data_IF_426670845598
#
_entry.id   IF_426670845598
#
_cell.length_a   1.000
_cell.length_b   1.000
_cell.length_c   1.000
_cell.angle_alpha   90.00
_cell.angle_beta   90.00
_cell.angle_gamma   90.00
#
_symmetry.space_group_name_H-M   'P 1'
#
loop_
_entity.id
_entity.type
_entity.pdbx_description
1 polymer ?
#
# COMPACT_ATOMS: atom_id res chain seq x y z
N UNK A 1 10.98 23.31 -12.65
CA UNK A 1 11.21 21.69 -13.63
C UNK A 1 10.07 20.68 -12.86
N UNK A 2 9.29 20.70 -13.94
CA UNK A 2 8.51 20.02 -13.78
C UNK A 2 8.00 18.59 -13.48
N UNK A 3 8.48 17.73 -12.59
CA UNK A 3 7.80 16.54 -12.17
C UNK A 3 6.73 15.77 -11.86
N UNK A 4 5.97 16.24 -13.64
CA UNK A 4 4.76 15.50 -13.52
C UNK A 4 5.09 14.73 -14.51
N UNK A 5 5.64 13.38 -14.85
CA UNK A 5 5.55 12.94 -15.89
C UNK A 5 6.27 11.17 -15.34
N UNK A 6 5.97 10.61 -13.88
CA UNK A 6 6.30 9.19 -13.43
C UNK A 6 5.56 8.93 -12.84
N UNK A 7 4.61 9.29 -12.28
CA UNK A 7 3.28 8.98 -11.60
C UNK A 7 2.33 7.45 -12.31
N UNK A 8 1.88 7.48 -13.51
CA UNK A 8 1.82 7.09 -14.56
C UNK A 8 1.79 5.50 -13.83
N UNK A 9 3.21 5.08 -13.89
CA UNK A 9 4.13 3.91 -14.33
C UNK A 9 3.82 3.27 -12.90
N UNK A 10 4.30 3.46 -11.62
CA UNK A 10 4.65 3.22 -10.57
C UNK A 10 3.57 2.60 -9.59
N UNK A 11 3.57 1.38 -9.23
CA UNK A 11 2.39 0.30 -8.53
C UNK A 11 1.83 1.45 -7.07
N UNK A 12 2.77 2.26 -6.58
CA UNK A 12 2.54 2.75 -5.36
C UNK A 12 3.08 4.19 -5.55
N UNK A 13 2.00 5.26 -5.65
CA UNK A 13 2.74 6.66 -5.45
C UNK A 13 1.96 7.69 -4.29
N UNK A 14 2.51 8.71 -4.31
CA UNK A 14 2.35 9.30 -2.90
C UNK A 14 1.23 10.71 -3.69
N UNK A 15 0.49 11.06 -3.09
CA UNK A 15 -0.75 12.32 -3.94
C UNK A 15 -0.60 13.34 -3.58
N UNK A 16 0.51 14.06 -3.47
CA UNK A 16 1.23 15.21 -2.82
C UNK A 16 -0.12 16.63 -3.31
N UNK A 17 -0.46 16.37 -4.18
CA UNK A 17 -1.23 17.29 -4.76
C UNK A 17 -2.78 17.15 -4.33
N UNK A 18 -3.13 15.78 -3.95
CA UNK A 18 -4.72 15.99 -3.81
C UNK A 18 -4.37 16.07 -1.94
N UNK A 19 -2.90 15.88 -1.19
CA UNK A 19 -2.97 15.94 0.19
C UNK A 19 -3.20 17.37 0.41
N UNK A 20 -2.65 18.56 -0.05
CA UNK A 20 -2.58 19.74 -0.17
C UNK A 20 -3.76 20.31 -0.63
N UNK A 21 -4.57 19.70 -1.38
CA UNK A 21 -5.67 20.43 -2.10
C UNK A 21 -6.80 20.11 -1.34
N UNK A 22 -6.88 19.13 -0.26
CA UNK A 22 -7.73 19.08 0.27
C UNK A 22 -7.66 18.66 2.48
N UNK A 23 -6.41 19.33 2.53
CA UNK A 23 -5.82 19.67 3.73
C UNK A 23 -6.38 20.40 4.08
N UNK A 24 -7.27 20.77 5.63
CA UNK A 24 -8.30 21.77 6.25
C UNK A 24 -7.22 22.49 6.66
N UNK A 25 -5.70 22.50 7.45
CA UNK A 25 -5.20 23.75 7.65
C UNK A 25 -4.08 24.04 6.36
N UNK A 26 -4.49 23.91 5.14
CA UNK A 26 -3.79 23.98 4.15
C UNK A 26 -2.26 24.04 3.46
N UNK A 27 -2.08 23.35 4.39
CA UNK A 27 -0.18 22.43 4.63
C UNK A 27 -0.50 20.97 3.89
N UNK A 28 -1.08 20.35 4.70
CA UNK A 28 -1.06 18.75 4.34
C UNK A 28 -2.06 17.93 5.09
N UNK A 29 -2.95 17.40 4.53
CA UNK A 29 -4.05 16.66 5.17
C UNK A 29 -3.39 15.26 6.48
N UNK A 30 -2.17 14.57 5.43
CA UNK A 30 -1.45 13.30 6.48
C UNK A 30 -1.11 13.97 6.96
N UNK A 31 -0.39 15.35 6.98
CA UNK A 31 0.25 16.07 8.39
C UNK A 31 -0.41 16.28 9.49
N UNK A 32 -1.54 16.88 8.77
CA UNK A 32 -2.67 16.73 10.40
C UNK A 32 -3.24 15.27 10.67
N UNK A 33 -3.13 14.61 9.97
CA UNK A 33 -3.69 12.98 10.71
C UNK A 33 -2.21 12.39 11.80
N UNK A 34 -1.08 12.75 11.44
CA UNK A 34 -0.16 12.07 11.79
C UNK A 34 0.29 13.09 13.18
N UNK A 35 0.21 14.17 13.09
CA UNK A 35 -0.43 15.22 14.63
C UNK A 35 -1.28 14.89 15.44
N UNK A 36 -2.34 14.59 15.19
CA UNK A 36 -3.31 14.11 15.67
C UNK A 36 -3.28 13.01 16.06
N UNK A 37 -2.59 12.19 15.67
CA UNK A 37 -2.21 10.20 16.48
C UNK A 37 -1.16 10.02 16.83
N UNK A 38 -0.23 11.25 17.33
CA UNK A 38 0.98 11.13 18.28
C UNK A 38 1.17 10.02 19.15
N UNK A 39 -0.05 10.51 20.13
CA UNK A 39 -0.28 9.76 21.37
C UNK A 39 -0.75 8.03 20.94
N UNK A 40 -0.91 8.15 19.69
CA UNK A 40 -1.96 6.72 20.03
C UNK A 40 -1.34 5.97 18.83
N UNK A 41 -0.91 6.59 17.99
CA UNK A 41 -0.35 5.64 16.53
C UNK A 41 0.85 5.14 16.28
N UNK A 42 1.80 6.47 16.84
CA UNK A 42 2.88 6.64 17.32
C UNK A 42 3.53 6.25 18.79
N UNK A 43 2.79 5.72 19.90
CA UNK A 43 3.18 5.64 21.25
C UNK A 43 4.30 4.85 21.19
N UNK A 44 4.07 3.52 20.89
CA UNK A 44 4.97 2.35 21.11
C UNK A 44 6.51 3.34 20.44
N UNK A 45 6.84 4.24 19.51
CA UNK A 45 7.65 5.12 19.07
C UNK A 45 8.53 5.72 20.23
N UNK A 46 7.92 6.06 21.39
CA UNK A 46 7.87 6.83 22.42
C UNK A 46 8.36 5.99 23.58
N UNK A 47 7.73 4.77 23.89
CA UNK A 47 7.88 3.93 25.23
C UNK A 47 8.98 2.94 25.22
N UNK A 48 9.79 2.78 24.06
CA UNK A 48 10.62 1.62 24.81
C UNK A 48 11.59 2.45 23.90
N UNK A 49 13.06 1.58 24.74
CA UNK A 49 14.75 1.50 24.42
C UNK A 49 15.33 2.28 23.36
N UNK A 50 16.63 2.52 23.72
CA UNK A 50 17.96 2.87 23.45
C UNK A 50 17.90 2.10 22.01
N UNK A 51 17.07 0.95 21.84
CA UNK A 51 17.80 0.91 20.19
C UNK A 51 17.33 1.41 19.01
N UNK A 52 17.82 2.50 18.40
CA UNK A 52 17.82 3.15 17.09
C UNK A 52 16.41 2.31 15.60
N UNK A 53 17.16 0.76 15.76
CA UNK A 53 16.31 0.40 14.68
C UNK A 53 15.15 -0.06 14.82
N UNK A 54 14.79 -0.41 16.27
CA UNK A 54 13.42 -1.24 16.72
C UNK A 54 12.51 0.07 16.64
N UNK A 55 13.06 1.34 17.05
CA UNK A 55 12.08 2.88 16.93
C UNK A 55 11.97 2.89 16.01
N UNK A 56 13.09 2.65 14.38
CA UNK A 56 12.73 3.24 12.87
C UNK A 56 12.23 2.63 12.67
N UNK A 57 11.50 1.04 13.01
CA UNK A 57 10.54 0.25 12.39
C UNK A 57 9.22 0.46 13.03
N UNK A 58 9.15 0.83 14.49
CA UNK A 58 7.31 1.24 14.67
C UNK A 58 7.58 2.49 14.20
N UNK A 59 8.09 3.54 13.80
CA UNK A 59 8.30 4.74 13.42
C UNK A 59 7.48 4.46 11.78
N UNK A 60 8.64 3.68 11.16
CA UNK A 60 7.86 3.34 9.57
C UNK A 60 6.81 2.65 9.70
N UNK A 61 6.51 1.72 10.07
CA UNK A 61 5.03 1.07 10.35
C UNK A 61 3.83 2.09 10.79
N UNK A 62 4.33 2.83 11.73
CA UNK A 62 2.95 3.84 12.10
C UNK A 62 2.78 4.96 11.22
N UNK A 63 4.01 5.46 10.32
CA UNK A 63 3.77 6.41 9.05
C UNK A 63 2.95 5.73 8.06
N UNK A 64 3.53 5.02 7.28
CA UNK A 64 2.59 3.75 6.91
C UNK A 64 1.05 3.57 7.17
N UNK A 65 0.65 2.99 8.10
CA UNK A 65 -0.56 2.71 8.44
C UNK A 65 -1.73 4.05 8.60
N UNK A 66 -0.88 5.21 9.15
CA UNK A 66 -1.38 6.64 8.84
C UNK A 66 -1.62 7.03 7.68
N UNK A 67 -0.49 6.71 6.55
CA UNK A 67 -0.91 7.17 5.17
C UNK A 67 -1.95 6.21 4.25
N UNK A 68 -2.22 4.99 4.91
CA UNK A 68 -2.82 4.42 4.21
C UNK A 68 -4.49 3.73 4.51
N UNK A 69 -5.20 3.59 3.87
CA UNK A 69 -7.02 2.80 4.43
C UNK A 69 -6.36 2.25 5.97
N UNK A 70 -7.11 1.85 6.31
CA UNK A 70 -8.53 2.69 7.07
C UNK A 70 -8.45 3.80 7.39
N UNK A 71 -7.24 4.54 8.13
CA UNK A 71 -6.97 5.82 8.44
C UNK A 71 -6.99 6.65 7.90
N UNK A 72 -6.75 6.93 6.61
CA UNK A 72 -6.80 7.91 6.00
C UNK A 72 -7.61 7.57 4.89
N UNK A 73 -8.62 7.57 4.46
CA UNK A 73 -9.56 7.80 3.18
C UNK A 73 -9.66 8.96 2.95
N UNK A 74 -9.76 9.46 1.24
CA UNK A 74 -8.96 8.70 0.24
C UNK A 74 -7.24 8.64 0.93
N UNK A 75 -6.22 7.65 0.81
CA UNK A 75 -4.87 7.29 1.39
C UNK A 75 -4.06 8.79 0.70
N UNK A 76 -3.21 9.36 1.69
CA UNK A 76 -2.11 9.58 0.89
C UNK A 76 -0.67 8.99 0.01
N UNK A 77 -0.69 8.05 0.53
CA UNK A 77 -0.21 6.75 -0.23
C UNK A 77 -1.30 6.20 -1.52
N UNK A 78 -1.13 6.33 -2.63
CA UNK A 78 -2.07 5.41 -3.28
C UNK A 78 -1.31 4.23 -3.77
N UNK A 79 -2.06 3.42 -4.71
CA UNK A 79 -1.74 2.68 -5.73
C UNK A 79 -3.03 2.21 -6.74
N UNK A 80 -1.87 1.17 -7.48
CA UNK A 80 -2.81 0.85 -8.90
C UNK A 80 -3.92 -0.37 -8.70
N UNK A 81 -5.21 -0.44 -8.97
CA UNK A 81 -6.43 -1.12 -8.75
C UNK A 81 -5.83 -2.49 -8.81
N UNK A 82 -4.92 -3.60 -9.24
CA UNK A 82 -4.41 -4.59 -9.21
C UNK A 82 -4.14 -4.90 -7.34
N UNK A 83 -2.99 -3.81 -6.79
CA UNK A 83 -3.18 -4.27 -5.60
C UNK A 83 -4.51 -3.69 -4.74
N UNK A 84 -4.23 -4.89 -3.48
CA UNK A 84 -5.73 -5.19 -3.01
C UNK A 84 -5.23 -3.89 -1.76
N UNK A 85 -4.00 -4.04 -1.52
CA UNK A 85 -3.81 -3.65 0.13
C UNK A 85 -2.81 -3.85 0.36
N UNK A 86 -1.68 -3.52 1.42
CA UNK A 86 -0.61 -3.41 1.77
C UNK A 86 -0.50 -3.14 3.19
N UNK A 87 -0.45 -3.78 3.76
CA UNK A 87 0.69 -3.86 5.18
C UNK A 87 1.94 -3.90 5.51
N UNK A 88 2.57 -2.87 6.33
CA UNK A 88 4.04 -2.53 6.68
C UNK A 88 3.91 -2.29 7.78
N UNK A 89 4.41 -3.61 9.06
CA UNK A 89 4.27 -4.16 10.46
C UNK A 89 5.74 -4.23 10.78
N UNK A 90 5.85 -4.18 12.06
CA UNK A 90 7.47 -4.57 12.83
C UNK A 90 7.08 -5.90 13.02
N UNK A 91 8.37 -6.79 12.75
CA UNK A 91 8.13 -7.60 12.99
C UNK A 91 8.38 -7.71 14.77
N UNK A 92 7.59 -9.49 15.18
CA UNK A 92 8.06 -9.33 17.07
C UNK A 92 8.29 -10.31 17.36
N UNK A 93 9.33 -10.63 16.24
CA UNK A 93 10.51 -11.98 16.10
C UNK A 93 11.71 -11.54 16.47
N UNK A 94 12.10 -10.53 15.57
CA UNK A 94 13.86 -9.69 15.67
C UNK A 94 13.67 -8.18 15.54
N UNK A 95 12.37 -7.77 15.48
CA UNK A 95 12.28 -6.26 15.29
C UNK A 95 12.58 -5.87 13.72
N UNK A 96 12.78 -6.30 12.71
CA UNK A 96 13.03 -5.98 11.45
C UNK A 96 11.28 -5.42 10.92
N UNK A 97 11.57 -4.69 9.66
CA UNK A 97 10.02 -4.44 8.89
C UNK A 97 9.90 -5.31 7.93
N UNK A 98 8.55 -5.82 7.88
CA UNK A 98 7.97 -6.46 7.12
C UNK A 98 7.14 -5.89 6.30
N UNK A 99 6.75 -6.17 5.06
CA UNK A 99 5.60 -6.19 4.00
C UNK A 99 5.22 -6.78 3.82
N UNK A 100 3.86 -6.81 3.69
CA UNK A 100 2.68 -7.68 2.78
C UNK A 100 1.88 -7.21 1.64
N UNK A 101 1.70 -7.33 0.30
CA UNK A 101 1.53 -6.87 -0.78
C UNK A 101 0.49 -7.57 -1.31
N UNK A 102 -0.78 -7.34 -1.11
CA UNK A 102 -2.54 -7.94 -1.82
C UNK A 102 -2.11 -7.82 -2.76
N UNK A 103 -2.09 -8.75 -4.07
CA UNK A 103 -2.85 -8.37 -5.44
C UNK A 103 -3.48 -9.50 -6.06
N UNK A 104 -4.84 -8.61 -7.02
CA UNK A 104 -5.61 -9.42 -8.38
C UNK A 104 -4.42 -10.40 -8.72
N UNK A 105 -4.87 -11.42 -9.02
CA UNK A 105 -4.27 -12.34 -9.57
C UNK A 105 -5.08 -13.14 -10.67
N UNK A 106 -4.56 -14.17 -11.48
CA UNK A 106 -5.39 -14.84 -12.66
C UNK A 106 -5.45 -15.85 -11.65
N UNK A 107 -6.84 -16.90 -12.09
CA UNK A 107 -6.91 -18.72 -11.79
C UNK A 107 -5.44 -18.61 -11.75
N UNK A 108 -5.89 -20.10 -10.85
CA UNK A 108 -4.44 -20.56 -11.14
C UNK A 108 -4.87 -21.78 -12.64
N UNK A 109 -3.80 -22.00 -12.78
CA UNK A 109 -3.88 -23.15 -14.04
C UNK A 109 -4.72 -24.13 -14.13
N UNK A 110 -4.82 -24.85 -12.79
CA UNK A 110 -5.59 -25.80 -12.65
C UNK A 110 -6.88 -26.04 -12.41
N UNK A 111 -7.06 -24.31 -11.92
CA UNK A 111 -9.09 -24.15 -11.79
C UNK A 111 -9.03 -23.75 -13.35
N UNK A 112 -8.46 -22.68 -14.10
CA UNK A 112 -8.72 -21.86 -15.37
C UNK A 112 -9.19 -23.09 -16.23
N UNK A 113 -8.03 -24.23 -16.60
CA UNK A 113 -8.21 -25.40 -17.23
C UNK A 113 -9.20 -26.61 -17.20
N UNK A 114 -9.37 -26.32 -15.71
CA UNK A 114 -10.73 -27.94 -15.70
C UNK A 114 -11.80 -27.56 -15.67
N UNK A 115 -12.42 -28.36 -16.58
CA UNK A 115 -14.41 -28.30 -16.90
C UNK A 115 -14.90 -28.80 -15.87
N UNK A 116 -14.62 -29.73 -14.98
CA UNK A 116 -15.32 -29.86 -13.60
C UNK A 116 -15.99 -28.83 -13.27
N UNK A 117 -15.82 -28.45 -12.37
CA UNK A 117 -16.23 -27.30 -11.64
C UNK A 117 -16.86 -26.03 -12.43
N UNK A 118 -16.67 -25.71 -13.63
CA UNK A 118 -17.05 -24.68 -14.46
C UNK A 118 -18.28 -25.14 -15.17
N UNK A 119 -18.62 -26.59 -15.31
CA UNK A 119 -19.78 -27.26 -15.41
C UNK A 119 -20.78 -26.56 -14.69
N UNK A 120 -20.88 -26.31 -13.44
CA UNK A 120 -21.60 -25.75 -12.39
C UNK A 120 -21.95 -24.31 -12.33
N UNK A 121 -22.18 -23.36 -11.84
CA UNK A 121 -22.19 -22.01 -11.69
C UNK A 121 -21.05 -21.77 -12.83
N UNK A 122 -21.54 -20.31 -13.36
CA UNK A 122 -20.47 -19.75 -14.55
C UNK A 122 -19.96 -18.59 -13.40
N UNK A 123 -18.95 -19.18 -13.21
CA UNK A 123 -18.04 -18.54 -11.91
C UNK A 123 -17.19 -17.22 -12.70
N UNK A 124 -17.50 -15.96 -12.46
CA UNK A 124 -16.30 -15.05 -13.00
C UNK A 124 -15.20 -14.72 -12.22
N UNK A 125 -14.11 -14.10 -12.94
CA UNK A 125 -13.07 -13.07 -12.01
C UNK A 125 -13.15 -12.18 -11.85
N UNK A 126 -12.28 -10.93 -11.36
CA UNK A 126 -12.42 -9.96 -10.87
C UNK A 126 -12.75 -9.06 -11.81
N UNK A 127 -13.88 -8.31 -11.30
CA UNK A 127 -14.95 -7.47 -12.14
C UNK A 127 -13.25 -6.03 -12.10
N UNK A 128 -13.83 -5.95 -13.71
CA UNK A 128 -12.75 -4.44 -14.28
C UNK A 128 -14.10 -3.63 -15.03
N UNK A 129 -13.66 -2.38 -14.21
CA UNK A 129 -14.30 -0.89 -14.79
C UNK A 129 -13.02 -0.10 -15.61
N UNK A 130 -13.92 0.60 -17.09
CA UNK A 130 -13.32 1.09 -17.55
C UNK A 130 -13.06 2.78 -16.71
N UNK A 131 -12.08 2.92 -16.39
CA UNK A 131 -11.73 4.27 -16.05
C UNK A 131 -10.74 5.06 -16.94
N UNK A 132 -10.64 6.24 -17.23
CA UNK A 132 -10.08 7.26 -18.31
C UNK A 132 -9.64 6.19 -19.68
N UNK A 133 -8.81 5.72 -19.80
CA UNK A 133 -8.00 4.82 -20.54
C UNK A 133 -7.30 3.60 -20.61
N UNK A 134 -7.88 3.10 -19.18
CA UNK A 134 -7.42 1.69 -18.73
C UNK A 134 -8.45 1.05 -18.38
N UNK A 135 -8.53 0.26 -17.61
CA UNK A 135 -9.34 -0.82 -16.64
C UNK A 135 -8.71 -0.96 -15.57
N UNK A 136 -9.72 -0.74 -14.42
CA UNK A 136 -9.27 -1.34 -12.90
C UNK A 136 -10.27 -1.86 -12.54
N UNK A 137 -9.21 -2.84 -11.94
CA UNK A 137 -10.14 -3.86 -10.82
C UNK A 137 -10.70 -3.30 -9.70
N UNK A 138 -11.93 -3.93 -9.64
CA UNK A 138 -13.17 -3.67 -8.62
C UNK A 138 -13.24 -4.66 -7.67
N UNK A 139 -13.70 -4.41 -6.83
CA UNK A 139 -14.78 -5.11 -5.73
C UNK A 139 -16.00 -5.70 -6.78
N UNK A 140 -16.64 -6.81 -6.75
CA UNK A 140 -18.06 -6.95 -6.90
C UNK A 140 -18.78 -5.91 -6.65
N UNK A 141 -19.81 -5.55 -6.72
CA UNK A 141 -20.76 -4.67 -6.24
C UNK A 141 -21.64 -5.74 -5.85
N UNK A 142 -22.99 -5.37 -4.73
CA UNK A 142 -23.56 -6.79 -3.98
C UNK A 142 -24.61 -7.02 -5.34
N UNK A 143 -25.02 -5.83 -6.26
CA UNK A 143 -25.85 -6.29 -7.31
C UNK A 143 -25.17 -7.30 -8.35
N UNK A 144 -23.62 -7.04 -8.64
CA UNK A 144 -23.03 -8.13 -9.41
C UNK A 144 -23.14 -9.84 -8.93
N UNK A 145 -22.78 -9.60 -7.15
CA UNK A 145 -22.76 -10.86 -6.56
C UNK A 145 -24.61 -11.51 -6.67
N UNK A 146 -25.31 -11.17 -6.83
CA UNK A 146 -26.65 -11.40 -6.99
C UNK A 146 -27.02 -11.84 -8.59
N UNK A 147 -26.30 -11.75 -9.46
CA UNK A 147 -26.23 -12.19 -11.28
C UNK A 147 -25.63 -13.33 -11.54
N UNK A 148 -24.35 -13.20 -10.60
CA UNK A 148 -23.09 -14.24 -10.82
C UNK A 148 -22.18 -14.50 -9.76
N UNK A 149 -21.70 -15.53 -9.44
CA UNK A 149 -20.88 -16.09 -8.62
C UNK A 149 -19.53 -15.27 -9.24
N UNK A 150 -18.85 -14.97 -8.23
CA UNK A 150 -17.30 -14.95 -8.01
C UNK A 150 -16.04 -15.47 -7.50
N UNK A 151 -15.26 -15.85 -8.50
CA UNK A 151 -13.99 -16.90 -7.36
C UNK A 151 -12.95 -15.30 -8.14
N UNK A 152 -12.22 -14.92 -6.99
CA UNK A 152 -11.63 -13.62 -6.71
C UNK A 152 -10.25 -14.74 -6.48
N UNK A 153 -9.27 -14.45 -7.27
CA UNK A 153 -8.24 -15.17 -7.19
C UNK A 153 -7.09 -13.73 -6.44
N UNK A 154 -6.15 -14.36 -5.65
CA UNK A 154 -5.13 -13.16 -5.15
C UNK A 154 -4.31 -13.87 -4.79
N UNK A 155 -3.17 -13.08 -4.95
CA UNK A 155 -1.39 -13.49 -4.04
C UNK A 155 -0.79 -12.33 -3.43
N UNK A 156 -0.22 -12.95 -2.50
CA UNK A 156 0.06 -12.41 -0.97
C UNK A 156 1.66 -12.33 -1.42
N UNK A 157 2.25 -11.31 -1.41
CA UNK A 157 3.91 -10.77 -1.93
C UNK A 157 4.24 -10.07 0.31
N UNK A 158 4.88 -10.94 0.45
CA UNK A 158 5.55 -11.12 1.68
C UNK A 158 7.06 -11.30 1.98
N UNK A 159 7.69 -9.79 2.48
CA UNK A 159 9.51 -10.18 2.02
C UNK A 159 9.46 -9.13 3.51
N UNK A 160 10.74 -9.10 3.97
CA UNK A 160 11.50 -8.06 4.43
C UNK A 160 11.70 -6.65 4.20
N UNK A 161 11.70 -5.46 4.72
CA UNK A 161 12.04 -4.14 3.99
C UNK A 161 13.11 -3.48 4.70
N UNK A 162 14.28 -3.43 3.89
CA UNK A 162 15.65 -2.63 4.80
C UNK A 162 15.19 -1.31 5.15
N UNK A 163 15.83 -1.53 6.47
CA UNK A 163 15.96 0.24 6.32
C UNK A 163 17.10 1.30 6.41
N UNK A 164 18.06 0.26 5.99
CA UNK A 164 19.42 1.15 5.60
C UNK A 164 18.85 2.82 5.00
N UNK A 165 18.07 2.70 3.99
CA UNK A 165 17.84 3.77 3.36
C UNK A 165 16.73 4.82 3.94
N UNK A 166 16.26 4.32 5.28
CA UNK A 166 14.97 5.19 5.75
C UNK A 166 15.50 6.42 6.51
N UNK A 167 15.18 7.48 6.65
CA UNK A 167 15.69 8.36 7.43
C UNK A 167 15.40 8.33 8.42
N UNK A 168 16.41 8.53 9.78
CA UNK A 168 16.48 8.65 10.90
C UNK A 168 15.08 8.61 12.11
N UNK A 169 14.83 8.10 12.68
CA UNK A 169 13.37 8.39 13.29
C UNK A 169 13.60 9.39 14.12
N UNK A 170 12.64 9.95 14.51
CA UNK A 170 12.48 11.45 15.62
C UNK A 170 12.54 10.52 16.89
N UNK A 171 13.36 11.06 17.93
CA UNK A 171 13.49 10.84 19.23
C UNK A 171 12.86 11.09 19.95
N UNK A 172 12.10 12.17 19.98
CA UNK A 172 10.67 12.83 20.93
C UNK A 172 9.23 13.27 19.77
N UNK A 173 8.32 12.90 20.66
CA UNK A 173 7.43 13.80 20.21
C UNK A 173 7.31 15.29 19.50
N UNK A 174 8.21 16.00 19.71
CA UNK A 174 8.41 17.32 19.65
C UNK A 174 9.28 17.48 18.77
N UNK A 175 10.17 16.72 17.96
CA UNK A 175 10.86 16.98 16.40
C UNK A 175 9.86 16.79 16.02
N UNK A 176 10.72 16.86 14.50
CA UNK A 176 9.71 16.84 13.05
C UNK A 176 9.23 15.68 12.80
N UNK A 177 8.48 15.52 13.62
CA UNK A 177 7.73 13.97 13.18
C UNK A 177 7.05 13.99 11.66
N UNK A 178 6.33 15.15 11.59
CA UNK A 178 5.73 15.03 10.12
C UNK A 178 6.58 14.80 8.98
N UNK A 179 7.63 15.59 9.06
CA UNK A 179 8.25 15.69 7.80
C UNK A 179 9.52 14.54 8.01
N UNK A 180 9.41 14.16 8.56
CA UNK A 180 10.09 12.60 9.01
C UNK A 180 8.96 11.34 8.33
N UNK A 181 7.86 11.07 8.85
CA UNK A 181 6.95 10.31 8.38
C UNK A 181 6.35 10.16 7.19
N UNK A 182 6.58 11.69 6.46
CA UNK A 182 6.40 12.00 5.08
C UNK A 182 7.08 11.32 3.81
N UNK A 183 8.88 11.77 4.78
CA UNK A 183 10.25 10.63 3.94
C UNK A 183 9.89 9.52 4.05
N UNK A 184 9.67 9.03 5.44
CA UNK A 184 9.53 7.64 5.41
C UNK A 184 8.64 6.60 4.61
N UNK A 185 7.28 7.60 4.18
CA UNK A 185 6.29 6.68 3.40
C UNK A 185 6.76 6.88 1.82
N UNK A 186 7.54 7.87 1.76
CA UNK A 186 8.19 8.05 -0.23
C UNK A 186 9.25 7.03 -0.16
N UNK A 187 9.95 6.74 1.06
CA UNK A 187 10.80 5.70 0.94
C UNK A 187 10.37 4.98 0.60
N UNK A 188 9.77 3.82 1.78
CA UNK A 188 8.66 3.18 1.71
C UNK A 188 8.04 2.35 0.49
N UNK A 189 7.09 3.59 -0.33
CA UNK A 189 6.51 3.35 -1.96
C UNK A 189 7.36 3.26 -2.43
N UNK A 190 8.89 3.89 -2.70
CA UNK A 190 9.91 3.60 -3.51
C UNK A 190 10.64 2.06 -3.17
N UNK A 191 10.64 1.55 -1.98
CA UNK A 191 11.02 0.64 -1.95
C UNK A 191 9.96 -0.89 -2.36
N UNK A 192 8.72 -0.43 -1.50
CA UNK A 192 7.87 -1.65 -2.51
C UNK A 192 7.51 -1.60 -4.11
N UNK A 193 7.59 -0.41 -4.81
CA UNK A 193 7.92 -0.20 -5.86
C UNK A 193 8.61 -0.89 -6.40
N UNK A 194 10.28 -0.90 -5.71
CA UNK A 194 11.28 -2.04 -6.51
C UNK A 194 10.52 -3.47 -6.42
N UNK A 195 10.19 -4.10 -5.18
CA UNK A 195 10.09 -5.28 -5.18
C UNK A 195 8.76 -5.82 -6.21
N UNK A 196 7.69 -5.13 -5.71
CA UNK A 196 6.57 -5.12 -6.51
C UNK A 196 6.27 -5.47 -7.97
N UNK A 197 6.62 -4.33 -8.33
CA UNK A 197 7.17 -4.08 -10.51
C UNK A 197 7.01 -4.95 -11.02
N UNK A 198 7.87 -5.75 -10.72
CA UNK A 198 8.67 -6.81 -11.54
C UNK A 198 7.50 -8.11 -11.47
N UNK A 199 6.92 -8.07 -10.28
CA UNK A 199 5.66 -9.32 -10.17
C UNK A 199 4.37 -8.88 -10.99
N UNK A 200 4.20 -7.66 -10.97
CA UNK A 200 2.74 -6.52 -11.66
C UNK A 200 3.20 -6.55 -13.40
N UNK A 201 4.30 -6.59 -13.66
CA UNK A 201 4.82 -6.62 -15.23
C UNK A 201 4.34 -8.19 -15.74
N UNK A 202 4.87 -9.14 -15.09
CA UNK A 202 4.60 -10.81 -15.61
C UNK A 202 2.98 -10.70 -15.11
N UNK A 203 2.21 -10.26 -14.17
CA UNK A 203 1.01 -10.37 -14.06
C UNK A 203 -0.10 -9.65 -15.20
N UNK A 204 0.88 -8.71 -15.48
CA UNK A 204 -0.07 -7.90 -16.74
C UNK A 204 0.68 -8.18 -17.84
N UNK A 205 1.12 -9.47 -18.18
CA UNK A 205 1.65 -9.88 -19.78
C UNK A 205 2.88 -9.14 -20.17
N UNK A 206 3.55 -8.37 -18.97
CA UNK A 206 4.94 -7.30 -19.57
C UNK A 206 5.83 -8.27 -19.14
N UNK A 207 7.03 -8.83 -19.93
CA UNK A 207 8.10 -9.16 -19.75
C UNK A 207 8.83 -8.36 -18.80
N UNK A 208 9.96 -8.35 -17.75
CA UNK A 208 10.73 -7.94 -16.98
C UNK A 208 11.73 -7.47 -18.10
N UNK A 209 11.85 -6.26 -18.18
CA UNK A 209 13.01 -5.50 -19.43
C UNK A 209 14.49 -5.74 -18.02
#
# INVERSE_FOLDING_TARGET
MNSHSDSFTAPFWVDEDYDRQNASDGVSRYGAYVRDRLDIAFAECWDDGDESSIRLAEFAAAAWRTATGPVMVPGYVRHKSRVLGVRVERSNWDGSLIATVSLVAPWPAELAHSSGWQRGPRWRDWPTELRGKGYDFVHPSEKDVTESPFLQASLAVTFPVTLDRMPEAPADPRDDVVGRAQLTVQVLAAELNHIVRPVLDVLDGRWPR
#
